data_IF_169679953117
#
_entry.id   IF_169679953117
#
_cell.length_a   1.000
_cell.length_b   1.000
_cell.length_c   1.000
_cell.angle_alpha   90.00
_cell.angle_beta   90.00
_cell.angle_gamma   90.00
#
_symmetry.space_group_name_H-M   'P 1'
#
loop_
_entity.id
_entity.type
_entity.pdbx_description
1 polymer ?
#
# COMPACT_ATOMS: atom_id res chain seq x y z
N UNK A 1 14.35 15.85 -11.06
CA UNK A 1 14.89 14.82 -11.24
C UNK A 1 14.41 13.74 -12.70
N UNK A 2 13.13 14.13 -12.67
CA UNK A 2 12.32 13.55 -13.60
C UNK A 2 13.18 13.78 -14.97
N UNK A 3 13.78 15.13 -14.89
CA UNK A 3 14.62 15.80 -16.75
C UNK A 3 16.29 14.90 -16.28
N UNK A 4 16.39 14.27 -15.96
CA UNK A 4 17.85 13.55 -15.41
C UNK A 4 18.27 12.22 -16.54
N UNK A 5 17.28 12.31 -17.31
CA UNK A 5 17.47 10.40 -18.20
C UNK A 5 17.40 9.68 -17.44
N UNK A 6 17.23 9.46 -16.10
CA UNK A 6 16.83 8.10 -15.47
C UNK A 6 15.62 7.12 -15.81
N UNK A 7 15.86 5.93 -16.19
CA UNK A 7 14.86 4.98 -16.52
C UNK A 7 13.88 4.97 -15.49
N UNK A 8 12.55 5.09 -16.32
CA UNK A 8 11.20 4.88 -15.58
C UNK A 8 11.52 3.79 -14.57
N UNK A 9 11.60 2.68 -14.64
CA UNK A 9 11.96 1.56 -14.03
C UNK A 9 12.51 1.65 -12.53
N UNK A 10 13.67 2.45 -12.66
CA UNK A 10 13.73 3.37 -11.38
C UNK A 10 13.30 3.72 -10.37
N UNK A 11 12.80 4.83 -10.92
CA UNK A 11 11.89 5.74 -10.47
C UNK A 11 11.00 5.27 -9.90
N UNK A 12 10.22 4.22 -10.37
CA UNK A 12 9.19 3.53 -9.60
C UNK A 12 9.72 2.51 -8.69
N UNK A 13 11.04 1.83 -8.84
CA UNK A 13 11.57 1.13 -7.41
C UNK A 13 11.66 2.08 -6.34
N UNK A 14 12.05 3.44 -6.67
CA UNK A 14 12.58 4.16 -5.94
C UNK A 14 11.10 4.98 -5.27
N UNK A 15 10.34 4.89 -5.84
CA UNK A 15 8.89 5.28 -5.63
C UNK A 15 8.25 4.67 -3.87
N UNK A 16 8.56 3.04 -4.42
CA UNK A 16 7.89 2.37 -3.19
C UNK A 16 9.07 2.09 -2.12
N UNK A 17 10.08 2.55 -1.66
CA UNK A 17 11.26 2.69 -0.94
C UNK A 17 10.54 3.99 0.25
N UNK A 18 9.61 4.78 -0.37
CA UNK A 18 8.71 5.81 0.76
C UNK A 18 8.44 5.33 1.59
N UNK A 19 8.77 6.09 3.02
CA UNK A 19 7.32 5.46 4.36
C UNK A 19 6.15 6.45 4.25
N UNK A 20 6.13 7.35 3.24
CA UNK A 20 4.96 8.00 3.49
C UNK A 20 4.97 8.97 4.89
N UNK A 21 6.12 9.29 5.42
CA UNK A 21 6.04 9.74 6.78
C UNK A 21 6.07 11.43 6.17
N UNK A 22 5.90 12.33 4.88
CA UNK A 22 5.46 13.50 4.72
C UNK A 22 7.09 14.49 5.39
N UNK A 23 7.66 13.79 5.77
CA UNK A 23 8.70 14.96 6.49
C UNK A 23 9.68 16.21 5.09
N UNK A 24 9.18 15.41 4.05
CA UNK A 24 9.88 16.04 2.57
C UNK A 24 9.16 17.08 2.43
N UNK A 25 7.62 17.33 2.89
CA UNK A 25 6.43 17.63 2.63
C UNK A 25 6.94 19.55 3.85
N UNK A 26 7.24 18.75 4.92
CA UNK A 26 7.23 19.61 6.46
C UNK A 26 8.62 20.36 6.14
N UNK A 27 9.31 20.32 5.64
CA UNK A 27 10.53 20.44 5.82
C UNK A 27 11.12 21.04 4.31
N UNK A 28 10.19 20.81 3.53
CA UNK A 28 10.56 21.87 2.24
C UNK A 28 10.81 23.85 2.51
N UNK A 29 11.40 24.44 2.01
CA UNK A 29 11.74 25.60 2.60
C UNK A 29 11.05 26.07 0.93
N UNK A 30 10.90 25.21 -0.26
CA UNK A 30 10.26 25.96 -1.53
C UNK A 30 8.62 25.77 -1.67
N UNK A 31 8.45 24.89 -0.69
CA UNK A 31 6.86 24.53 -0.27
C UNK A 31 6.27 23.49 -1.73
N UNK A 32 7.70 22.76 -2.03
CA UNK A 32 7.07 21.78 -2.76
C UNK A 32 6.45 20.33 -2.29
N UNK A 33 5.69 19.98 -2.88
CA UNK A 33 4.24 19.01 -2.54
C UNK A 33 5.97 17.26 -3.33
N UNK A 34 6.39 16.98 -2.69
CA UNK A 34 7.74 16.09 -3.01
C UNK A 34 6.64 14.71 -2.81
N UNK A 35 5.79 14.64 -1.52
CA UNK A 35 5.11 13.63 -1.25
C UNK A 35 4.13 13.05 -2.69
N UNK A 36 3.26 13.98 -2.92
CA UNK A 36 2.31 14.03 -3.81
C UNK A 36 2.76 13.40 -5.54
N UNK A 37 4.15 13.48 -5.41
CA UNK A 37 4.67 13.12 -6.70
C UNK A 37 5.05 12.18 -6.83
N UNK A 38 5.16 11.35 -5.26
CA UNK A 38 5.73 10.19 -4.87
C UNK A 38 4.46 9.39 -5.45
N UNK A 39 3.07 9.88 -4.52
CA UNK A 39 2.04 8.92 -5.02
C UNK A 39 1.63 8.64 -6.16
N UNK A 40 1.55 9.89 -7.08
CA UNK A 40 1.34 9.74 -8.64
C UNK A 40 2.66 8.78 -9.05
N UNK A 41 3.24 8.79 -8.76
CA UNK A 41 4.61 7.80 -9.49
C UNK A 41 4.15 6.53 -9.18
N UNK A 42 3.78 6.02 -7.84
CA UNK A 42 3.32 4.83 -7.45
C UNK A 42 2.05 4.24 -7.90
N UNK A 43 1.23 5.58 -8.52
CA UNK A 43 -0.31 5.03 -8.81
C UNK A 43 -0.11 4.47 -10.44
N UNK A 44 0.83 5.21 -11.19
CA UNK A 44 1.67 4.87 -12.34
C UNK A 44 2.06 3.44 -12.21
N UNK A 45 2.89 3.18 -11.57
CA UNK A 45 3.64 2.03 -11.60
C UNK A 45 3.06 1.08 -11.09
N UNK A 46 1.76 1.23 -10.24
CA UNK A 46 0.53 -0.22 -9.75
C UNK A 46 -0.44 -0.14 -10.95
N UNK A 47 0.05 0.56 -11.82
CA UNK A 47 -1.11 0.54 -13.50
C UNK A 47 -0.10 -0.35 -14.14
N UNK A 48 0.96 0.08 -14.47
CA UNK A 48 1.89 -0.74 -15.32
C UNK A 48 2.00 -2.25 -14.58
N UNK A 49 1.20 -2.67 -13.48
CA UNK A 49 2.00 -3.94 -12.90
C UNK A 49 3.33 -4.10 -12.48
N UNK A 50 3.58 -2.65 -12.36
CA UNK A 50 5.15 -2.90 -11.12
C UNK A 50 4.98 -2.34 -9.88
N UNK A 51 4.75 -3.69 -8.92
CA UNK A 51 3.97 -3.68 -7.34
C UNK A 51 5.03 -4.35 -6.99
N UNK A 52 5.86 -4.10 -5.90
CA UNK A 52 6.68 -5.16 -5.20
C UNK A 52 6.01 -6.26 -4.65
N UNK A 53 6.25 -7.33 -4.13
CA UNK A 53 5.56 -8.70 -4.28
C UNK A 53 4.99 -8.44 -2.76
N UNK A 54 5.72 -7.71 -1.84
CA UNK A 54 4.86 -7.80 -0.08
C UNK A 54 3.77 -6.77 -0.82
N UNK A 55 4.03 -5.76 -0.99
CA UNK A 55 2.91 -4.73 -1.54
C UNK A 55 1.81 -5.43 -2.24
N UNK A 56 1.73 -6.31 -3.13
CA UNK A 56 0.37 -7.13 -3.75
C UNK A 56 0.35 -7.95 -2.70
N UNK A 57 0.86 -8.59 -1.53
CA UNK A 57 0.34 -9.48 -0.89
C UNK A 57 -0.40 -9.02 0.42
N UNK A 58 -0.02 -7.86 0.92
CA UNK A 58 -0.92 -6.88 1.38
C UNK A 58 -1.91 -6.84 0.77
N UNK A 59 -2.16 -5.93 -0.44
CA UNK A 59 -3.39 -5.54 -0.96
C UNK A 59 -4.33 -7.04 -1.44
N UNK A 60 -3.78 -8.19 -1.50
CA UNK A 60 -4.58 -9.34 -1.64
C UNK A 60 -5.07 -9.75 -0.39
N UNK A 61 -4.78 -9.97 0.64
CA UNK A 61 -5.34 -10.03 2.23
C UNK A 61 -6.15 -8.94 2.76
N UNK A 62 -6.05 -7.65 2.20
CA UNK A 62 -7.31 -6.51 2.25
C UNK A 62 -8.31 -6.95 1.50
N UNK A 63 -8.25 -7.22 0.03
CA UNK A 63 -9.25 -7.63 -0.88
C UNK A 63 -9.99 -9.01 -0.28
N UNK A 64 -9.34 -10.22 0.63
CA UNK A 64 -10.10 -11.14 0.91
C UNK A 64 -10.74 -11.40 2.52
N UNK A 65 -9.98 -10.37 2.76
CA UNK A 65 -10.52 -10.40 4.34
C UNK A 65 -10.79 -9.09 4.79
N UNK A 66 -10.81 -7.72 4.42
CA UNK A 66 -10.59 -6.79 4.88
C UNK A 66 -9.30 -6.27 6.09
N UNK A 67 -8.53 -6.68 6.19
CA UNK A 67 -7.33 -6.64 6.77
C UNK A 67 -5.92 -6.82 6.13
N UNK A 68 -5.14 -5.49 6.28
CA UNK A 68 -4.04 -5.51 5.24
C UNK A 68 -2.93 -6.47 5.98
N UNK A 69 -2.75 -6.85 7.02
CA UNK A 69 -1.85 -8.23 7.62
C UNK A 69 -3.31 -9.21 8.47
N UNK A 70 -3.22 -10.69 7.87
CA UNK A 70 -4.49 -11.52 8.81
C UNK A 70 -3.32 -11.61 10.19
N UNK A 71 -4.05 -12.13 11.21
CA UNK A 71 -3.87 -12.34 12.48
C UNK A 71 -3.20 -13.87 12.45
N UNK A 72 -1.93 -13.73 13.24
CA UNK A 72 -1.32 -15.56 13.45
C UNK A 72 -2.15 -16.18 14.42
N UNK A 73 -1.98 -17.74 14.32
CA UNK A 73 -2.81 -18.52 15.28
C UNK A 73 -2.21 -18.12 16.91
N UNK A 74 -0.67 -17.42 16.94
CA UNK A 74 -0.15 -17.08 17.79
C UNK A 74 -0.86 -15.28 18.66
N UNK A 75 -0.76 -14.45 17.55
CA UNK A 75 -1.57 -13.65 18.15
C UNK A 75 -3.20 -13.39 18.29
N UNK A 76 -3.52 -14.42 17.67
CA UNK A 76 -5.35 -14.60 17.69
C UNK A 76 -5.45 -15.31 19.83
N UNK A 77 -4.11 -16.36 20.33
CA UNK A 77 -4.54 -16.60 21.25
C UNK A 77 -4.42 -15.73 22.56
N UNK A 78 -2.74 -14.58 21.89
CA UNK A 78 -2.90 -13.45 23.14
C UNK A 78 -4.41 -12.66 22.78
N UNK A 79 -4.77 -11.98 21.93
CA UNK A 79 -5.71 -11.14 22.10
C UNK A 79 -6.75 -11.92 23.06
N UNK A 80 -7.15 -13.23 22.73
CA UNK A 80 -7.90 -14.32 23.74
C UNK A 80 -7.73 -14.21 25.18
N UNK A 81 -6.12 -14.55 25.82
CA UNK A 81 -5.79 -14.11 26.90
C UNK A 81 -5.96 -12.41 27.54
N UNK A 82 -6.05 -11.43 26.36
CA UNK A 82 -6.08 -10.32 26.82
C UNK A 82 -7.70 -9.62 26.65
N UNK A 83 -8.55 -10.50 26.56
CA UNK A 83 -10.20 -10.44 26.39
C UNK A 83 -10.34 -9.46 25.00
N UNK A 84 -9.86 -9.48 24.51
CA UNK A 84 -10.10 -8.36 22.70
C UNK A 84 -10.96 -9.26 22.49
N UNK A 85 -11.77 -8.71 21.29
CA UNK A 85 -12.15 -9.32 20.58
C UNK A 85 -11.41 -10.08 19.13
N UNK A 86 -11.92 -11.26 19.02
CA UNK A 86 -11.73 -11.52 17.95
C UNK A 86 -11.86 -10.73 16.13
N UNK A 87 -10.28 -11.19 15.70
CA UNK A 87 -10.27 -10.52 14.44
C UNK A 87 -10.92 -11.40 13.58
N UNK A 88 -11.91 -10.92 13.12
CA UNK A 88 -13.01 -11.38 12.18
C UNK A 88 -13.07 -10.14 10.80
N UNK A 89 -13.38 -11.17 10.16
CA UNK A 89 -13.17 -10.32 8.31
C UNK A 89 -14.17 -9.11 8.28
N UNK A 90 -13.56 -8.02 7.82
CA UNK A 90 -14.56 -7.01 7.85
C UNK A 90 -15.41 -6.91 6.18
N UNK A 91 -16.31 -7.27 5.88
CA UNK A 91 -17.11 -7.11 4.56
C UNK A 91 -16.91 -6.07 4.33
N UNK A 92 -17.47 -4.51 4.77
CA UNK A 92 -17.61 -3.70 4.32
C UNK A 92 -16.31 -3.39 3.71
N UNK A 93 -14.90 -3.35 4.21
CA UNK A 93 -13.95 -2.94 3.45
C UNK A 93 -13.69 -3.65 2.58
N UNK A 94 -13.65 -5.11 2.44
CA UNK A 94 -13.67 -5.89 1.29
C UNK A 94 -14.45 -5.51 -0.20
N UNK A 95 -16.21 -4.79 0.04
CA UNK A 95 -16.57 -4.29 -0.69
C UNK A 95 -16.30 -3.28 -1.30
N UNK A 96 -15.73 -1.83 -0.16
CA UNK A 96 -15.31 -0.40 -0.75
C UNK A 96 -13.91 -1.00 -1.57
N UNK A 97 -12.85 -1.34 -1.29
CA UNK A 97 -11.55 -2.30 -1.87
C UNK A 97 -11.81 -2.59 -3.08
N UNK A 98 -13.19 -3.35 -3.54
CA UNK A 98 -13.60 -4.01 -4.83
C UNK A 98 -14.11 -3.15 -5.79
N UNK A 99 -14.80 -2.12 -4.96
CA UNK A 99 -15.84 -1.05 -5.60
C UNK A 99 -14.62 0.17 -6.51
N UNK A 100 -13.33 0.42 -5.93
CA UNK A 100 -12.09 1.06 -5.89
C UNK A 100 -11.33 0.74 -6.88
N UNK A 101 -11.55 -0.60 -7.71
CA UNK A 101 -10.88 -0.93 -8.39
C UNK A 101 -9.45 -1.68 -8.19
N UNK A 102 -9.48 -1.46 -6.53
CA UNK A 102 -7.61 -2.21 -6.42
C UNK A 102 -8.24 -3.65 -6.71
N UNK A 103 -9.19 -4.19 -6.49
CA UNK A 103 -9.07 -6.06 -6.86
C UNK A 103 -8.63 -6.35 -8.28
N UNK A 104 -8.79 -5.66 -9.91
CA UNK A 104 -8.60 -5.21 -10.92
C UNK A 104 -6.63 -5.11 -10.90
N UNK A 105 -6.09 -4.45 -9.92
CA UNK A 105 -4.76 -4.44 -9.84
C UNK A 105 -4.02 -5.70 -9.77
N UNK A 106 -4.71 -5.94 -8.17
CA UNK A 106 -4.54 -7.68 -7.84
C UNK A 106 -4.76 -8.69 -8.49
N UNK A 107 -5.70 -8.45 -9.53
CA UNK A 107 -5.73 -9.71 -10.31
C UNK A 107 -4.89 -9.81 -11.52
N UNK A 108 -3.82 -8.74 -12.23
CA UNK A 108 -3.16 -8.40 -13.10
C UNK A 108 -2.16 -9.39 -13.48
N UNK A 109 -1.86 -10.64 -12.83
CA UNK A 109 -0.88 -11.69 -12.72
C UNK A 109 -1.67 -12.69 -13.49
#
# INVERSE_FOLDING_TARGET
>A
MVNLGFKWEALFELSWLCLSCFTCIDRCPQGADVGEVVFALRAIAARDGNVPKGALAMAKSLVETGHIVSPTASVSKQRATLGLPPCEPVPEVAKIVRETGLSKIVGQK
#
